data_IF_104550355161
#
_entry.id   IF_104550355161
#
_cell.length_a   1.000
_cell.length_b   1.000
_cell.length_c   1.000
_cell.angle_alpha   90.00
_cell.angle_beta   90.00
_cell.angle_gamma   90.00
#
_symmetry.space_group_name_H-M   'P 1'
#
loop_
_entity.id
_entity.type
_entity.pdbx_description
1 polymer ?
#
# COMPACT_ATOMS: atom_id res chain seq x y z
N UNK A 1 -61.58 -15.31 18.42
CA UNK A 1 -60.99 -14.64 18.58
C UNK A 1 -60.03 -14.36 19.80
N UNK A 2 -58.92 -14.33 19.69
CA UNK A 2 -58.19 -13.72 21.40
C UNK A 2 -56.92 -13.53 20.26
N UNK A 3 -56.58 -11.93 20.79
CA UNK A 3 -55.39 -11.31 20.37
C UNK A 3 -54.86 -11.55 21.66
N UNK A 4 -53.36 -11.60 20.83
CA UNK A 4 -52.16 -11.98 22.13
C UNK A 4 -51.42 -10.58 21.79
N UNK A 5 -51.42 -9.45 22.44
CA UNK A 5 -50.67 -8.41 22.59
C UNK A 5 -49.85 -8.59 23.65
N UNK A 6 -48.23 -9.00 23.29
CA UNK A 6 -47.33 -8.52 24.33
C UNK A 6 -47.43 -7.13 24.98
N UNK A 7 -47.97 -7.41 26.39
CA UNK A 7 -47.91 -6.47 26.93
C UNK A 7 -46.72 -5.53 27.40
N UNK A 8 -46.39 -4.33 26.72
CA UNK A 8 -45.65 -3.72 26.22
C UNK A 8 -45.61 -2.63 27.29
N UNK A 9 -45.75 -3.16 28.80
CA UNK A 9 -45.54 -1.68 29.60
C UNK A 9 -45.21 -2.72 30.74
N UNK A 10 -44.30 -3.33 30.92
CA UNK A 10 -43.48 -4.08 32.09
C UNK A 10 -42.48 -2.73 32.64
N UNK A 11 -43.42 -1.71 33.39
CA UNK A 11 -42.49 -0.95 34.29
C UNK A 11 -41.09 -1.30 34.87
N UNK A 12 -40.07 -1.07 33.84
CA UNK A 12 -38.56 -1.73 34.08
C UNK A 12 -38.12 -0.63 36.04
N UNK A 13 -38.76 -1.55 36.99
CA UNK A 13 -38.31 -1.59 37.96
C UNK A 13 -37.05 -0.71 38.51
N UNK A 14 -36.76 0.85 38.86
CA UNK A 14 -36.04 1.63 38.67
C UNK A 14 -34.94 0.78 39.46
N UNK A 15 -33.48 0.68 38.77
CA UNK A 15 -32.68 -0.28 39.40
C UNK A 15 -32.05 0.19 40.38
N UNK A 16 -31.64 -0.72 41.40
CA UNK A 16 -31.15 0.06 42.61
C UNK A 16 -29.93 0.46 42.28
N UNK A 17 -29.59 1.62 42.94
CA UNK A 17 -28.85 2.19 42.82
C UNK A 17 -27.46 1.51 43.08
N UNK A 18 -26.69 0.35 43.94
CA UNK A 18 -25.75 -0.61 43.34
C UNK A 18 -25.97 -1.16 42.37
N UNK A 19 -26.96 -1.60 41.61
CA UNK A 19 -27.03 -2.33 40.13
C UNK A 19 -26.91 -1.06 38.84
N UNK A 20 -26.75 0.15 39.31
CA UNK A 20 -26.79 1.32 38.11
C UNK A 20 -25.17 1.81 38.49
N UNK A 21 -24.43 1.28 39.31
CA UNK A 21 -22.98 1.63 39.83
C UNK A 21 -22.30 0.75 38.87
N UNK A 22 -22.43 -0.55 39.10
CA UNK A 22 -21.91 -1.50 38.69
C UNK A 22 -21.72 -2.05 37.35
N UNK A 23 -23.30 -1.30 36.46
CA UNK A 23 -23.60 -1.34 34.95
C UNK A 23 -22.68 0.01 34.42
N UNK A 24 -22.61 1.30 35.20
CA UNK A 24 -21.24 2.27 34.92
C UNK A 24 -19.82 1.77 34.10
N UNK A 25 -19.87 1.13 35.76
CA UNK A 25 -18.33 0.31 35.93
C UNK A 25 -17.65 -0.44 35.02
N UNK A 26 -18.48 -1.67 34.48
CA UNK A 26 -19.00 -2.63 33.37
C UNK A 26 -18.81 -1.98 32.07
N UNK A 27 -19.42 -0.63 31.70
CA UNK A 27 -19.46 -0.10 30.87
C UNK A 27 -17.77 0.60 30.02
N UNK A 28 -17.65 1.23 31.26
CA UNK A 28 -16.19 1.76 30.98
C UNK A 28 -15.38 0.77 30.89
N UNK A 29 -15.32 -0.25 31.86
CA UNK A 29 -14.26 -1.50 31.30
C UNK A 29 -14.40 -2.24 29.95
N UNK A 30 -15.85 -2.17 29.85
CA UNK A 30 -15.43 -2.69 28.35
C UNK A 30 -15.17 -1.86 27.00
N UNK A 31 -15.71 -0.49 27.00
CA UNK A 31 -15.22 0.15 26.31
C UNK A 31 -13.77 0.38 26.10
N UNK A 32 -13.13 0.16 26.93
CA UNK A 32 -11.21 0.44 27.08
C UNK A 32 -11.36 -1.48 26.24
N UNK A 33 -11.57 -2.50 26.50
CA UNK A 33 -11.45 -3.53 25.80
C UNK A 33 -11.67 -3.56 24.37
N UNK A 34 -12.62 -2.83 24.13
CA UNK A 34 -13.23 -2.42 22.51
C UNK A 34 -12.51 -1.55 21.89
N UNK A 35 -11.65 -0.29 22.77
CA UNK A 35 -11.43 0.14 22.24
C UNK A 35 -9.77 -0.14 21.31
N UNK A 36 -8.97 -0.75 22.92
CA UNK A 36 -7.89 -1.66 22.30
C UNK A 36 -7.88 -3.22 21.51
N UNK A 37 -9.14 -3.61 21.14
CA UNK A 37 -9.34 -4.13 20.00
C UNK A 37 -9.41 -3.66 18.62
N UNK A 38 -10.60 -2.85 18.44
CA UNK A 38 -10.75 -1.66 17.57
C UNK A 38 -8.99 -0.91 17.04
N UNK A 39 -8.27 -0.94 17.96
CA UNK A 39 -6.67 -0.39 17.69
C UNK A 39 -6.00 -1.24 16.94
N UNK A 40 -5.71 -2.43 17.49
CA UNK A 40 -5.44 -4.00 17.21
C UNK A 40 -6.02 -4.25 15.61
N UNK A 41 -7.03 -4.17 15.63
CA UNK A 41 -8.11 -4.91 14.11
C UNK A 41 -7.28 -3.40 12.86
N UNK A 42 -7.62 -2.01 13.64
CA UNK A 42 -6.97 -1.05 12.33
C UNK A 42 -5.58 -1.50 12.28
N UNK A 43 -4.36 -1.36 12.99
CA UNK A 43 -3.10 -1.65 13.20
C UNK A 43 -3.02 -2.80 11.95
N UNK A 44 -3.40 -4.23 12.09
CA UNK A 44 -3.37 -5.33 11.15
C UNK A 44 -4.27 -5.02 9.90
N UNK A 45 -5.35 -4.05 9.66
CA UNK A 45 -6.14 -3.19 8.23
C UNK A 45 -5.12 -2.50 7.68
N UNK A 46 -4.66 -1.73 8.42
CA UNK A 46 -3.57 -0.93 8.02
C UNK A 46 -2.04 -1.49 7.64
N UNK A 47 -1.74 -2.73 7.88
CA UNK A 47 -0.61 -3.05 7.53
C UNK A 47 -0.64 -3.93 6.67
N UNK A 48 -1.87 -4.77 6.38
CA UNK A 48 -2.07 -5.65 5.07
C UNK A 48 -2.35 -4.20 3.74
N UNK A 49 -3.21 -2.85 4.45
CA UNK A 49 -3.19 -2.22 2.90
C UNK A 49 -1.88 -1.72 2.51
N UNK A 50 -0.69 -1.52 3.42
CA UNK A 50 0.20 -1.15 3.27
C UNK A 50 1.12 -2.47 2.64
N UNK A 51 1.00 -3.32 2.56
CA UNK A 51 1.58 -4.71 2.49
C UNK A 51 1.38 -5.04 0.91
N UNK A 52 -0.21 -4.52 0.52
CA UNK A 52 -1.01 -5.08 -1.02
C UNK A 52 -0.41 -3.77 -1.59
N UNK A 53 -0.13 -2.97 -1.02
CA UNK A 53 0.30 -1.20 -2.29
C UNK A 53 1.38 -1.84 -2.21
N UNK A 54 2.38 -1.74 -0.92
CA UNK A 54 3.90 -2.19 -1.55
C UNK A 54 4.08 -3.58 -2.34
N UNK A 55 3.28 -4.44 -2.13
CA UNK A 55 3.57 -5.77 -3.39
C UNK A 55 2.97 -4.99 -4.78
N UNK A 56 2.20 -4.20 -4.61
CA UNK A 56 2.08 -3.97 -6.00
C UNK A 56 3.05 -3.01 -6.89
N UNK A 57 4.33 -2.66 -6.25
CA UNK A 57 5.20 -1.96 -6.34
C UNK A 57 6.10 -3.27 -6.91
N UNK A 58 6.56 -4.18 -6.13
CA UNK A 58 7.04 -5.65 -6.59
C UNK A 58 6.52 -6.12 -8.13
N UNK A 59 5.11 -5.85 -8.39
CA UNK A 59 4.64 -6.24 -9.46
C UNK A 59 5.22 -5.71 -10.85
N UNK A 60 6.11 -4.48 -10.55
CA UNK A 60 6.57 -3.37 -11.60
C UNK A 60 7.73 -3.98 -12.35
N UNK A 61 8.81 -4.48 -11.75
CA UNK A 61 9.87 -5.52 -12.69
C UNK A 61 9.12 -6.79 -12.95
N UNK A 62 8.70 -6.90 -14.17
CA UNK A 62 8.64 -7.99 -15.20
C UNK A 62 8.90 -8.18 -16.40
N UNK A 63 9.64 -7.51 -16.85
CA UNK A 63 10.63 -7.30 -18.17
C UNK A 63 11.47 -8.59 -18.02
N UNK A 64 11.36 -9.75 -18.67
CA UNK A 64 12.60 -11.00 -19.00
C UNK A 64 13.25 -10.04 -20.00
N UNK A 65 13.34 -9.76 -20.99
CA UNK A 65 14.25 -9.25 -21.85
C UNK A 65 13.65 -8.04 -22.06
N UNK A 66 15.66 -7.01 -22.29
CA UNK A 66 15.64 -5.49 -22.12
C UNK A 66 16.02 -5.69 -24.34
N UNK A 67 15.81 -4.91 -25.09
CA UNK A 67 16.36 -5.12 -26.20
C UNK A 67 17.75 -3.83 -26.24
N UNK A 68 18.70 -4.18 -26.30
CA UNK A 68 19.78 -3.29 -26.52
C UNK A 68 20.24 -2.87 -27.79
N UNK A 69 20.89 -1.68 -28.21
CA UNK A 69 21.66 -1.75 -29.35
C UNK A 69 22.58 -2.43 -29.42
N UNK A 70 22.68 -2.78 -30.65
CA UNK A 70 23.93 -3.38 -31.88
C UNK A 70 25.34 -2.90 -31.03
N UNK A 71 26.06 -3.64 -30.37
CA UNK A 71 27.58 -3.36 -30.24
C UNK A 71 27.63 -2.17 -28.35
N UNK A 72 26.35 -2.59 -27.94
CA UNK A 72 26.07 -1.47 -26.72
C UNK A 72 26.44 -2.50 -25.37
N UNK A 73 27.26 -1.78 -25.00
CA UNK A 73 27.85 -2.22 -23.46
C UNK A 73 27.21 -1.50 -22.33
N UNK A 74 26.56 -2.44 -21.41
CA UNK A 74 25.54 -2.18 -20.22
C UNK A 74 26.78 -1.33 -19.05
N UNK A 75 27.07 -0.43 -18.76
CA UNK A 75 27.74 0.41 -17.53
C UNK A 75 27.06 0.20 -16.61
N UNK A 76 26.06 0.77 -16.04
CA UNK A 76 25.02 0.93 -14.94
C UNK A 76 23.21 0.65 -15.58
N UNK A 77 22.93 -0.34 -14.55
CA UNK A 77 21.40 -0.45 -14.70
C UNK A 77 20.72 0.21 -13.22
N UNK A 78 19.94 0.64 -13.09
CA UNK A 78 19.24 1.18 -11.74
C UNK A 78 17.55 0.75 -12.48
N UNK A 79 17.33 0.58 -11.38
CA UNK A 79 15.71 -0.05 -11.47
C UNK A 79 14.65 1.06 -10.30
N UNK A 80 13.91 1.59 -10.87
CA UNK A 80 13.24 2.53 -10.05
C UNK A 80 11.60 2.89 -10.42
N UNK A 81 10.93 3.09 -9.60
CA UNK A 81 9.45 3.76 -9.91
C UNK A 81 8.74 2.81 -11.10
N UNK A 82 8.82 1.67 -11.26
CA UNK A 82 8.73 1.15 -12.43
C UNK A 82 9.41 1.31 -13.83
N UNK A 83 10.61 1.88 -13.75
CA UNK A 83 11.36 2.11 -15.08
C UNK A 83 12.45 1.30 -14.73
N UNK A 84 13.52 0.76 -15.53
CA UNK A 84 15.31 0.87 -15.67
C UNK A 84 15.62 1.81 -16.35
N UNK A 85 16.67 1.79 -15.89
CA UNK A 85 16.84 3.43 -16.67
C UNK A 85 18.79 2.22 -16.68
N UNK A 86 19.37 2.16 -17.90
CA UNK A 86 20.49 1.88 -18.49
C UNK A 86 21.84 2.82 -18.62
N UNK A 87 22.33 3.14 -18.34
CA UNK A 87 23.64 3.84 -18.70
C UNK A 87 24.64 3.02 -19.80
N UNK A 88 24.52 2.84 -21.07
CA UNK A 88 24.93 2.47 -22.04
C UNK A 88 26.05 3.00 -22.79
N UNK A 89 27.17 2.25 -23.26
CA UNK A 89 27.79 2.70 -24.09
C UNK A 89 27.86 2.09 -25.20
N UNK A 90 28.01 3.10 -26.36
CA UNK A 90 27.39 2.29 -28.26
C UNK A 90 28.67 3.46 -28.77
N UNK A 91 28.99 2.06 -29.27
CA UNK A 91 30.30 3.16 -30.31
C UNK A 91 31.66 4.05 -29.31
N UNK A 92 31.78 3.98 -28.42
CA UNK A 92 32.35 4.60 -27.44
C UNK A 92 31.66 6.22 -26.96
N UNK A 93 30.54 6.17 -26.75
CA UNK A 93 29.84 7.13 -26.42
C UNK A 93 28.75 6.42 -25.62
N UNK A 94 28.75 7.52 -24.44
CA UNK A 94 27.74 6.90 -23.59
C UNK A 94 26.58 7.29 -24.06
N UNK A 95 25.19 6.62 -23.52
CA UNK A 95 23.50 7.03 -24.01
C UNK A 95 22.85 6.60 -22.34
N UNK A 96 21.90 6.85 -22.07
CA UNK A 96 20.87 6.70 -21.26
C UNK A 96 19.84 6.45 -22.13
N UNK A 97 19.27 5.10 -21.38
CA UNK A 97 17.70 4.23 -21.61
C UNK A 97 17.15 4.18 -21.11
N UNK A 98 15.83 4.39 -21.11
CA UNK A 98 15.07 4.71 -19.95
C UNK A 98 14.02 3.50 -20.73
N UNK A 99 13.45 2.35 -19.94
CA UNK A 99 12.81 1.20 -19.95
C UNK A 99 11.90 0.93 -19.50
N UNK A 100 10.25 0.78 -19.63
CA UNK A 100 9.01 0.45 -18.75
C UNK A 100 9.72 -1.25 -18.19
N UNK A 101 9.45 -1.16 -17.13
CA UNK A 101 10.37 -2.28 -16.09
C UNK A 101 9.12 -3.29 -16.30
N UNK A 102 8.38 -3.33 -16.72
CA UNK A 102 6.92 -4.47 -16.79
C UNK A 102 7.03 -5.12 -18.13
N UNK A 103 6.99 -4.07 -19.49
CA UNK A 103 7.12 -4.94 -20.65
C UNK A 103 8.40 -5.16 -21.26
N UNK A 104 9.28 -4.33 -20.30
CA UNK A 104 10.73 -4.27 -21.39
C UNK A 104 10.73 -3.36 -22.90
N UNK A 105 9.40 -2.45 -22.84
CA UNK A 105 9.80 -1.23 -23.84
C UNK A 105 10.68 -0.28 -23.62
N UNK A 106 11.61 0.35 -24.34
CA UNK A 106 12.06 1.45 -24.17
C UNK A 106 11.25 2.49 -24.61
N UNK A 107 11.02 3.49 -23.69
CA UNK A 107 10.64 4.52 -23.11
C UNK A 107 11.10 5.56 -23.99
N UNK A 108 12.64 5.78 -23.30
CA UNK A 108 13.35 6.65 -23.67
C UNK A 108 14.94 6.76 -24.27
N UNK A 109 15.57 7.19 -25.22
CA UNK A 109 16.75 7.20 -25.51
C UNK A 109 17.22 8.55 -25.58
N UNK A 110 17.88 8.77 -24.68
CA UNK A 110 19.00 10.03 -24.31
C UNK A 110 20.54 10.06 -24.55
N UNK A 111 20.98 10.72 -25.64
CA UNK A 111 22.43 11.15 -25.67
C UNK A 111 22.98 11.90 -25.38
N UNK A 112 24.23 11.99 -24.69
CA UNK A 112 24.97 12.85 -24.12
C UNK A 112 25.38 13.63 -24.99
N UNK A 113 25.34 15.29 -25.11
CA UNK A 113 26.15 16.10 -25.52
C UNK A 113 27.59 16.84 -25.15
N UNK A 114 28.86 17.40 -25.34
CA UNK A 114 29.16 18.09 -24.65
C UNK A 114 29.07 19.35 -24.80
N UNK A 115 28.93 20.01 -23.78
CA UNK A 115 28.98 21.47 -23.08
C UNK A 115 29.84 22.05 -24.02
N UNK A 116 29.29 22.67 -24.94
CA UNK A 116 30.62 23.78 -25.78
C UNK A 116 30.50 25.12 -24.53
N UNK A 117 31.75 24.99 -23.93
CA UNK A 117 32.35 25.92 -23.38
C UNK A 117 33.03 27.35 -24.56
N UNK A 118 32.07 28.09 -24.13
CA UNK A 118 32.19 29.27 -24.37
C UNK A 118 33.61 30.00 -24.19
#
# INVERSE_FOLDING_TARGET
>A
MSNNTPNSNEDQEPLSPEAEAVIKRARRSFGVSMMIMLVGFMAVAGALVYRVTQNSAANQYQAQTIALPQGAVVKSAVAQSGTITLTLEVNGEAMLRIVDAKSGLVLQDVRFSPELAE
#
